data_IF_737908839142
#
_entry.id   IF_737908839142
#
_cell.length_a   1.000
_cell.length_b   1.000
_cell.length_c   1.000
_cell.angle_alpha   90.00
_cell.angle_beta   90.00
_cell.angle_gamma   90.00
#
_symmetry.space_group_name_H-M   'P 1'
#
loop_
_entity.id
_entity.type
_entity.pdbx_description
1 polymer ?
#
# COMPACT_ATOMS: atom_id res chain seq x y z
N UNK A 1 16.30 -9.55 -30.32
CA UNK A 1 16.10 -9.54 -28.36
C UNK A 1 16.05 -10.96 -27.76
N UNK A 2 17.43 -11.11 -27.49
CA UNK A 2 17.87 -12.73 -27.02
C UNK A 2 17.12 -13.03 -26.03
N UNK A 3 16.52 -14.41 -25.68
CA UNK A 3 16.00 -14.92 -24.87
C UNK A 3 16.64 -14.55 -23.40
N UNK A 4 17.74 -14.81 -23.02
CA UNK A 4 18.45 -14.36 -21.67
C UNK A 4 17.99 -12.70 -21.45
N UNK A 5 17.82 -11.81 -22.16
CA UNK A 5 17.78 -10.42 -22.47
C UNK A 5 16.38 -10.36 -21.77
N UNK A 6 15.23 -11.26 -22.51
CA UNK A 6 14.44 -10.86 -21.89
C UNK A 6 13.71 -11.63 -20.50
N UNK A 7 14.54 -12.77 -20.12
CA UNK A 7 14.20 -13.12 -18.59
C UNK A 7 14.59 -11.90 -17.80
N UNK A 8 15.65 -11.04 -18.19
CA UNK A 8 16.12 -10.04 -16.81
C UNK A 8 14.67 -9.20 -16.60
N UNK A 9 14.13 -8.56 -17.52
CA UNK A 9 12.90 -8.18 -17.07
C UNK A 9 12.18 -8.41 -15.85
N UNK A 10 11.40 -10.03 -16.30
CA UNK A 10 10.50 -10.55 -15.26
C UNK A 10 11.37 -10.92 -14.29
N UNK A 11 12.45 -11.23 -14.05
CA UNK A 11 13.12 -11.66 -13.12
C UNK A 11 13.62 -9.97 -11.45
N UNK A 12 13.59 -9.17 -12.12
CA UNK A 12 13.92 -7.74 -11.62
C UNK A 12 12.25 -7.63 -11.00
N UNK A 13 11.29 -7.77 -11.83
CA UNK A 13 10.04 -7.72 -11.33
C UNK A 13 9.39 -8.21 -10.42
N UNK A 14 9.61 -9.57 -10.67
CA UNK A 14 9.43 -10.70 -9.80
C UNK A 14 10.54 -10.22 -8.30
N UNK A 15 11.53 -9.83 -8.46
CA UNK A 15 12.34 -9.29 -6.91
C UNK A 15 12.09 -8.43 -6.60
N UNK A 16 11.35 -6.68 -7.04
CA UNK A 16 10.56 -5.94 -6.76
C UNK A 16 9.26 -6.45 -5.93
N UNK A 17 8.40 -7.09 -6.48
CA UNK A 17 7.41 -7.59 -6.07
C UNK A 17 7.75 -8.24 -4.73
N UNK A 18 8.25 -9.40 -4.65
CA UNK A 18 9.02 -10.53 -3.47
C UNK A 18 9.66 -9.54 -2.63
N UNK A 19 10.31 -8.40 -2.27
CA UNK A 19 10.82 -7.38 -2.06
C UNK A 19 12.18 -7.75 -1.50
N UNK A 20 12.76 -8.41 -1.91
CA UNK A 20 14.48 -8.53 -2.14
C UNK A 20 15.36 -7.66 -3.06
N UNK A 21 14.87 -6.96 -3.67
CA UNK A 21 15.57 -5.83 -4.64
C UNK A 21 14.56 -4.56 -4.90
N UNK A 22 15.08 -3.27 -4.65
CA UNK A 22 14.07 -2.44 -4.91
C UNK A 22 15.40 -1.14 -5.40
N UNK A 23 16.56 -1.77 -5.91
CA UNK A 23 17.39 -1.32 -6.65
C UNK A 23 16.46 0.03 -7.95
N UNK A 24 15.99 -0.76 -9.02
CA UNK A 24 14.84 -0.35 -9.76
C UNK A 24 14.11 0.92 -9.08
N UNK A 25 13.90 1.36 -8.05
CA UNK A 25 13.38 2.37 -7.42
C UNK A 25 14.61 3.62 -7.38
N UNK A 26 16.12 2.90 -7.06
CA UNK A 26 16.84 4.01 -7.20
C UNK A 26 17.25 4.48 -8.42
N UNK A 27 17.13 3.44 -9.33
CA UNK A 27 17.35 3.95 -11.07
C UNK A 27 16.50 4.76 -11.41
N UNK A 28 14.90 4.58 -11.14
CA UNK A 28 14.38 5.64 -11.28
C UNK A 28 14.41 7.01 -11.19
N UNK A 29 14.35 7.15 -9.77
CA UNK A 29 14.49 8.60 -8.96
C UNK A 29 16.24 9.19 -9.78
N UNK A 30 16.91 8.45 -9.83
CA UNK A 30 17.72 8.82 -10.79
C UNK A 30 17.59 9.67 -12.05
N UNK A 31 17.05 9.05 -13.08
CA UNK A 31 16.35 9.32 -14.31
C UNK A 31 15.54 10.86 -13.88
N UNK A 32 15.37 10.77 -12.86
CA UNK A 32 13.82 12.03 -12.38
C UNK A 32 14.91 13.16 -12.44
N UNK A 33 15.79 13.09 -11.69
CA UNK A 33 16.44 13.53 -10.87
C UNK A 33 17.66 14.34 -12.34
N UNK A 34 17.77 13.67 -13.33
CA UNK A 34 18.39 13.81 -14.65
C UNK A 34 17.76 14.32 -15.68
N UNK A 35 16.39 14.25 -16.09
CA UNK A 35 15.25 14.65 -16.65
C UNK A 35 15.04 16.42 -15.76
N UNK A 36 14.92 16.70 -15.14
CA UNK A 36 15.27 17.98 -13.77
C UNK A 36 16.52 18.74 -14.28
N UNK A 37 17.54 18.19 -14.29
CA UNK A 37 18.52 19.08 -14.57
C UNK A 37 18.73 19.05 -16.18
N UNK A 38 17.86 18.67 -16.99
CA UNK A 38 18.00 18.62 -18.27
C UNK A 38 16.83 20.28 -18.12
N UNK A 39 15.93 20.55 -17.43
CA UNK A 39 15.06 21.42 -17.59
C UNK A 39 13.77 20.35 -18.08
N UNK A 40 13.43 19.64 -18.25
CA UNK A 40 12.70 18.37 -18.56
C UNK A 40 11.68 18.65 -17.24
N UNK A 41 11.02 19.78 -16.92
CA UNK A 41 10.10 19.72 -15.79
C UNK A 41 8.97 18.62 -15.69
N UNK A 42 7.99 18.67 -16.90
CA UNK A 42 7.10 17.75 -17.46
C UNK A 42 6.90 15.98 -17.29
N UNK A 43 8.48 16.07 -17.86
CA UNK A 43 8.56 14.73 -18.13
C UNK A 43 8.89 14.05 -16.69
N UNK A 44 10.03 14.73 -15.59
CA UNK A 44 10.28 14.28 -14.53
C UNK A 44 9.17 14.27 -13.99
N UNK A 45 7.99 15.18 -14.08
CA UNK A 45 6.62 14.83 -12.54
C UNK A 45 5.64 13.88 -13.71
N UNK A 46 5.72 13.75 -14.13
CA UNK A 46 4.90 12.40 -14.78
C UNK A 46 5.67 11.30 -14.36
N UNK A 47 7.08 11.31 -14.74
CA UNK A 47 7.65 9.92 -14.24
C UNK A 47 7.65 10.23 -12.52
N UNK A 48 8.04 10.79 -11.72
CA UNK A 48 7.85 11.09 -10.04
C UNK A 48 6.51 10.48 -9.45
N UNK A 49 5.66 11.14 -10.72
CA UNK A 49 3.99 10.93 -10.16
C UNK A 49 3.72 9.38 -10.51
N UNK A 50 4.14 8.41 -11.55
CA UNK A 50 3.77 7.38 -11.61
C UNK A 50 4.75 6.41 -10.67
N UNK A 51 6.02 6.64 -10.34
CA UNK A 51 6.71 6.20 -9.35
C UNK A 51 6.74 6.29 -7.79
N UNK A 52 5.92 7.51 -7.67
CA UNK A 52 5.16 7.26 -6.38
C UNK A 52 4.11 6.57 -5.92
N UNK A 53 3.51 6.41 -7.53
CA UNK A 53 2.12 5.34 -7.34
C UNK A 53 2.77 3.42 -7.17
N UNK A 54 3.82 3.55 -8.32
CA UNK A 54 4.26 2.33 -8.34
C UNK A 54 5.17 1.51 -6.61
N UNK A 55 6.04 2.86 -5.90
CA UNK A 55 5.97 2.52 -4.77
C UNK A 55 5.29 1.87 -3.49
N UNK A 56 4.03 2.81 -3.44
CA UNK A 56 2.77 2.78 -2.64
C UNK A 56 2.23 0.74 -2.84
N UNK A 57 1.63 1.01 -4.41
CA UNK A 57 1.53 -0.48 -4.81
C UNK A 57 2.23 -1.58 -4.31
N UNK A 58 3.47 -1.43 -4.56
CA UNK A 58 4.39 -2.39 -4.58
C UNK A 58 4.54 -2.74 -2.87
N UNK A 59 4.65 -2.01 -1.99
CA UNK A 59 4.90 -1.54 -0.80
C UNK A 59 3.00 -2.53 0.22
N UNK A 60 2.32 -2.04 -0.29
CA UNK A 60 0.95 -2.53 -0.21
C UNK A 60 0.92 -4.23 -0.33
N UNK A 61 1.35 -4.36 -1.85
CA UNK A 61 1.75 -6.03 -2.17
C UNK A 61 2.29 -6.82 -1.06
N UNK A 62 3.58 -6.62 -1.07
CA UNK A 62 4.37 -6.69 0.01
C UNK A 62 3.99 -6.89 1.61
N UNK A 63 3.61 -6.05 2.39
CA UNK A 63 2.75 -6.25 3.48
C UNK A 63 2.37 -7.19 3.34
N UNK A 64 1.04 -7.34 2.20
CA UNK A 64 0.14 -8.65 2.49
C UNK A 64 0.52 -9.46 2.18
N UNK A 65 1.64 -10.03 1.38
CA UNK A 65 2.55 -11.04 1.21
C UNK A 65 3.35 -11.33 2.54
N UNK A 66 3.60 -10.17 2.83
CA UNK A 66 4.48 -10.82 4.42
C UNK A 66 3.91 -11.54 5.50
N UNK A 67 2.75 -11.09 5.37
CA UNK A 67 1.28 -11.69 6.23
C UNK A 67 0.89 -12.81 5.73
N UNK A 68 0.73 -12.99 4.56
CA UNK A 68 0.05 -14.76 3.97
C UNK A 68 1.46 -15.75 4.38
N UNK A 69 2.53 -15.11 4.45
CA UNK A 69 3.71 -15.92 4.66
C UNK A 69 4.14 -15.82 5.98
N UNK A 70 3.02 -15.91 7.11
CA UNK A 70 2.69 -16.48 8.70
C UNK A 70 2.05 -17.48 8.81
N UNK A 71 2.48 -18.52 9.21
CA UNK A 71 2.13 -19.69 9.41
C UNK A 71 0.70 -19.66 10.39
N UNK A 72 0.91 -18.67 11.32
CA UNK A 72 0.19 -18.68 13.08
C UNK A 72 0.88 -17.33 13.08
N UNK A 73 -0.10 -15.94 13.54
CA UNK A 73 0.15 -15.18 14.34
C UNK A 73 -1.35 -14.29 14.85
N UNK A 74 -0.51 -14.44 16.40
CA UNK A 74 -1.62 -14.50 17.26
C UNK A 74 -1.55 -12.50 17.80
N UNK A 75 -2.80 -11.70 17.86
CA UNK A 75 -2.44 -10.34 17.94
C UNK A 75 -3.86 -10.14 18.91
N UNK A 76 -3.27 -9.03 19.77
CA UNK A 76 -4.26 -8.58 21.11
C UNK A 76 -4.29 -7.00 20.77
N UNK A 77 -5.38 -6.45 20.91
CA UNK A 77 -5.47 -5.09 21.01
C UNK A 77 -6.70 -4.45 21.85
N UNK A 78 -6.13 -3.66 22.69
CA UNK A 78 -7.11 -3.25 23.92
C UNK A 78 -8.52 -3.03 23.72
N UNK A 79 -9.53 -3.34 24.15
CA UNK A 79 -11.11 -3.13 24.01
C UNK A 79 -11.71 -1.66 24.39
N UNK A 80 -10.50 -0.72 25.25
CA UNK A 80 -10.61 0.55 25.34
C UNK A 80 -11.48 0.63 26.87
N UNK A 81 -11.88 -0.51 27.40
CA UNK A 81 -12.29 -1.35 28.65
C UNK A 81 -11.47 -1.81 30.15
N UNK A 82 -10.51 -1.93 29.75
CA UNK A 82 -9.52 -2.61 30.06
C UNK A 82 -9.41 -4.26 29.82
N UNK A 83 -10.26 -4.99 29.05
CA UNK A 83 -10.28 -6.07 28.24
C UNK A 83 -9.42 -5.62 27.22
N UNK A 84 -9.14 -7.15 26.58
CA UNK A 84 -8.59 -7.81 25.45
C UNK A 84 -9.25 -7.90 23.83
N UNK A 85 -9.33 -7.58 22.50
CA UNK A 85 -9.86 -7.98 21.48
C UNK A 85 -8.32 -8.84 21.31
N UNK A 86 -8.89 -10.31 20.70
CA UNK A 86 -7.51 -11.18 20.36
C UNK A 86 -8.36 -11.69 18.93
N UNK A 87 -6.87 -11.99 18.15
CA UNK A 87 -7.11 -12.46 17.03
C UNK A 87 -5.89 -13.20 16.39
N UNK A 88 -6.15 -14.31 16.21
CA UNK A 88 -5.45 -15.87 15.73
C UNK A 88 -5.70 -15.49 14.04
N UNK A 89 -4.68 -15.34 13.30
CA UNK A 89 -4.45 -15.23 12.00
C UNK A 89 -3.24 -16.07 11.72
N UNK A 90 -3.95 -17.13 10.15
CA UNK A 90 -3.25 -18.24 10.01
C UNK A 90 -2.63 -17.82 8.39
N UNK A 91 -1.55 -18.08 7.98
CA UNK A 91 -1.34 -17.39 6.65
C UNK A 91 -2.41 -16.66 5.80
N UNK A 92 -2.51 -14.89 6.42
CA UNK A 92 -2.85 -14.01 5.82
C UNK A 92 -4.50 -13.57 6.47
N UNK A 93 -5.40 -14.61 6.78
CA UNK A 93 -6.48 -14.98 6.91
C UNK A 93 -6.84 -14.97 9.03
N UNK A 94 -8.07 -14.39 9.10
CA UNK A 94 -8.70 -14.88 10.21
C UNK A 94 -9.06 -15.96 10.60
N UNK A 95 -8.13 -16.90 11.72
CA UNK A 95 -8.40 -18.66 11.49
C UNK A 95 -9.88 -18.26 12.99
N UNK A 96 -9.50 -17.34 14.16
CA UNK A 96 -10.82 -17.28 15.40
C UNK A 96 -10.28 -16.02 15.73
N UNK A 97 -11.24 -15.70 16.30
CA UNK A 97 -11.23 -14.17 17.00
C UNK A 97 -11.84 -14.56 18.62
N UNK A 98 -11.55 -13.59 19.39
CA UNK A 98 -12.35 -13.44 20.91
C UNK A 98 -11.98 -12.22 21.39
N UNK A 99 -12.67 -12.19 23.09
CA UNK A 99 -12.20 -10.94 23.54
C UNK A 99 -11.84 -11.49 25.19
N UNK A 100 -11.45 -11.34 25.78
CA UNK A 100 -10.37 -11.53 27.24
C UNK A 100 -10.87 -10.35 28.09
N UNK A 101 -12.08 -10.13 28.87
CA UNK A 101 -12.84 -8.88 29.36
C UNK A 101 -12.04 -8.83 30.32
N UNK A 102 -11.95 -7.61 31.31
CA UNK A 102 -11.49 -7.07 32.34
C UNK A 102 -11.83 -7.87 33.61
N UNK A 103 -10.34 -8.20 34.39
CA UNK A 103 -10.38 -8.93 34.89
C UNK A 103 -9.79 -10.56 34.74
N UNK A 104 -10.10 -10.58 33.43
CA UNK A 104 -9.77 -12.39 32.96
C UNK A 104 -8.45 -12.24 32.46
N UNK A 105 -7.49 -13.05 32.81
CA UNK A 105 -5.89 -12.79 32.64
C UNK A 105 -6.32 -13.90 31.50
N UNK A 106 -5.58 -12.96 30.07
CA UNK A 106 -5.38 -12.80 28.35
C UNK A 106 -5.06 -14.37 27.96
N UNK A 107 -3.83 -14.72 28.62
CA UNK A 107 -3.22 -15.94 28.04
C UNK A 107 -4.18 -17.54 28.21
N UNK A 108 -4.96 -18.11 29.07
CA UNK A 108 -6.20 -18.79 28.93
C UNK A 108 -6.63 -18.81 27.51
N UNK A 109 -7.94 -17.12 27.62
CA UNK A 109 -8.29 -16.97 26.30
C UNK A 109 -7.52 -17.44 24.61
N UNK A 110 -6.55 -16.99 24.65
CA UNK A 110 -5.57 -16.86 23.36
C UNK A 110 -5.50 -18.64 23.26
N UNK A 111 -4.70 -19.25 24.09
CA UNK A 111 -5.03 -20.89 24.61
C UNK A 111 -6.05 -21.12 23.47
N UNK A 112 -7.30 -21.32 24.35
CA UNK A 112 -8.79 -21.38 23.90
C UNK A 112 -9.20 -21.29 22.72
N UNK A 113 -8.93 -20.22 22.03
CA UNK A 113 -9.25 -19.70 20.80
C UNK A 113 -8.33 -19.89 19.59
N UNK A 114 -6.45 -20.51 20.25
CA UNK A 114 -5.77 -20.87 19.26
C UNK A 114 -6.34 -22.33 18.94
N UNK A 115 -6.61 -22.78 19.99
CA UNK A 115 -6.41 -24.50 19.49
C UNK A 115 -8.54 -25.17 18.75
N UNK A 116 -9.02 -23.53 18.93
CA UNK A 116 -10.37 -23.32 18.20
C UNK A 116 -9.88 -22.73 17.25
N UNK A 117 -9.46 -22.72 16.73
CA UNK A 117 -8.91 -21.56 15.55
C UNK A 117 -8.89 -22.79 14.03
N UNK A 118 -9.29 -22.26 13.29
CA UNK A 118 -9.71 -22.58 11.88
C UNK A 118 -8.39 -23.21 11.49
N UNK A 119 -8.07 -24.70 11.03
CA UNK A 119 -6.95 -25.36 10.11
C UNK A 119 -7.35 -24.44 8.78
N UNK A 120 -6.24 -23.71 8.01
CA UNK A 120 -6.33 -22.89 6.67
C UNK A 120 -4.66 -23.51 5.82
N UNK A 121 -5.22 -24.06 4.95
CA UNK A 121 -3.76 -24.99 3.67
C UNK A 121 -3.61 -24.04 2.62
N UNK A 122 -3.02 -23.47 2.65
CA UNK A 122 -2.45 -22.53 1.76
C UNK A 122 -2.37 -22.80 0.68
N UNK A 123 -3.07 -22.08 -0.55
CA UNK A 123 -2.49 -22.71 -1.98
C UNK A 123 -1.72 -22.01 -2.82
N UNK A 124 -1.16 -22.86 -4.01
CA UNK A 124 -0.63 -22.32 -4.89
C UNK A 124 -0.86 -21.34 -5.71
N UNK A 125 -1.38 -20.09 -5.17
CA UNK A 125 -2.12 -19.01 -5.91
C UNK A 125 -1.88 -17.74 -5.00
N UNK A 126 -2.02 -16.17 -4.81
CA UNK A 126 -1.64 -15.44 -4.55
C UNK A 126 -2.53 -14.90 -3.26
N UNK A 127 -1.23 -14.62 -2.39
CA UNK A 127 -1.27 -14.59 -0.86
C UNK A 127 -1.77 -16.34 -0.59
N UNK A 128 -1.54 -17.42 -0.88
CA UNK A 128 -1.47 -18.41 -0.37
C UNK A 128 -3.25 -19.31 -0.48
N UNK A 129 -4.08 -18.49 -1.38
CA UNK A 129 -4.98 -17.87 -1.55
C UNK A 129 -6.01 -17.71 -0.42
N UNK A 130 -5.68 -16.96 0.12
CA UNK A 130 -6.00 -15.70 1.07
C UNK A 130 -6.83 -14.64 0.28
N UNK A 131 -8.40 -14.07 0.47
CA UNK A 131 -8.43 -13.02 -0.03
C UNK A 131 -7.93 -11.74 0.23
N UNK A 132 -7.30 -11.20 -0.62
CA UNK A 132 -6.76 -10.02 -0.91
C UNK A 132 -7.07 -8.75 0.20
N UNK A 133 -8.80 -8.69 -0.01
CA UNK A 133 -9.15 -7.47 0.90
C UNK A 133 -9.50 -8.24 2.95
N UNK A 134 -9.55 -9.60 2.42
CA UNK A 134 -9.45 -9.59 4.05
C UNK A 134 -8.03 -9.34 4.82
N UNK A 135 -6.85 -10.00 4.12
CA UNK A 135 -5.99 -9.96 4.23
C UNK A 135 -5.49 -8.28 4.40
N UNK A 136 -5.81 -7.67 3.87
CA UNK A 136 -5.56 -5.98 4.06
C UNK A 136 -6.62 -5.87 4.95
N UNK A 137 -7.37 -6.00 5.56
CA UNK A 137 -8.44 -5.20 6.94
C UNK A 137 -7.39 -6.18 7.95
N UNK A 138 -7.03 -6.93 8.02
CA UNK A 138 -6.50 -7.82 9.30
C UNK A 138 -4.80 -6.76 9.31
N UNK A 139 -4.57 -6.63 8.34
CA UNK A 139 -3.17 -5.23 8.00
C UNK A 139 -3.24 -4.45 8.84
N UNK A 140 -4.27 -3.92 8.25
CA UNK A 140 -4.86 -2.43 9.02
C UNK A 140 -4.83 -2.60 10.18
N UNK A 141 -5.68 -4.03 10.74
CA UNK A 141 -5.94 -4.12 12.70
C UNK A 141 -4.79 -3.80 12.86
N UNK A 142 -3.95 -4.79 12.25
CA UNK A 142 -2.76 -5.10 13.34
C UNK A 142 -1.80 -3.51 13.31
N UNK A 143 -1.45 -2.87 12.44
CA UNK A 143 -1.01 -1.36 12.23
C UNK A 143 -1.88 -0.37 12.96
N UNK A 144 -2.94 -0.64 13.96
CA UNK A 144 -3.83 0.17 14.50
C UNK A 144 -3.03 0.49 16.15
N UNK A 145 -3.27 1.63 16.36
CA UNK A 145 -2.63 2.05 17.44
C UNK A 145 -2.87 0.78 18.83
N UNK A 146 -1.63 0.83 20.15
CA UNK A 146 -2.29 -0.18 21.01
C UNK A 146 -2.01 -1.60 20.34
N UNK A 147 -2.68 -2.38 19.29
CA UNK A 147 -1.75 -3.32 18.84
C UNK A 147 -0.62 -3.84 19.27
N UNK A 148 -1.18 -5.33 19.66
CA UNK A 148 0.36 -6.38 20.39
C UNK A 148 0.67 -7.27 19.67
N UNK A 149 2.13 -8.17 19.27
CA UNK A 149 1.94 -9.25 18.62
C UNK A 149 2.35 -10.31 20.09
N UNK A 150 1.47 -11.73 20.34
CA UNK A 150 1.28 -12.24 21.51
C UNK A 150 2.19 -13.12 21.25
N UNK A 151 2.22 -13.62 19.95
CA UNK A 151 3.11 -14.48 18.81
C UNK A 151 3.46 -14.51 17.52
N UNK A 152 4.21 -15.27 16.90
CA UNK A 152 4.18 -15.40 15.46
C UNK A 152 5.05 -16.18 14.98
N UNK A 153 4.64 -16.95 14.40
CA UNK A 153 5.83 -17.97 13.64
C UNK A 153 5.47 -18.48 12.56
N UNK A 154 6.41 -18.19 11.48
CA UNK A 154 8.15 -18.65 12.17
C UNK A 154 8.57 -16.82 12.34
N UNK A 155 7.51 -15.75 12.70
CA UNK A 155 7.77 -14.56 12.65
C UNK A 155 7.36 -13.55 12.02
N UNK A 156 6.94 -12.02 12.31
CA UNK A 156 5.99 -11.17 11.25
C UNK A 156 7.82 -9.82 10.83
N UNK A 157 7.83 -10.13 9.46
CA UNK A 157 8.55 -9.39 8.87
C UNK A 157 8.18 -8.79 7.68
N UNK A 158 8.53 -7.60 7.60
CA UNK A 158 9.30 -6.96 6.10
C UNK A 158 10.18 -7.45 5.48
N UNK A 159 10.60 -8.01 4.26
CA UNK A 159 11.79 -7.99 3.92
C UNK A 159 12.51 -6.65 3.58
N UNK A 160 13.80 -6.71 3.76
CA UNK A 160 14.84 -5.92 3.14
C UNK A 160 14.66 -4.82 2.49
N UNK A 161 14.46 -5.70 1.13
CA UNK A 161 14.57 -4.66 -0.11
C UNK A 161 13.05 -4.31 -0.02
N UNK A 162 12.17 -4.25 0.47
CA UNK A 162 10.92 -3.80 0.61
C UNK A 162 10.82 -2.51 -0.45
N UNK A 163 10.18 -1.79 -0.72
CA UNK A 163 9.64 -0.54 -0.76
C UNK A 163 9.25 0.48 0.11
N UNK A 164 9.31 -0.25 1.20
CA UNK A 164 9.17 0.46 2.74
C UNK A 164 10.19 1.84 2.81
N UNK A 165 11.43 1.39 2.54
CA UNK A 165 12.13 2.30 2.26
C UNK A 165 11.86 3.56 1.64
N UNK A 166 10.84 3.81 0.45
CA UNK A 166 10.80 4.89 -0.41
C UNK A 166 9.52 5.19 0.02
N UNK A 167 8.75 4.70 0.77
CA UNK A 167 7.60 5.29 1.24
C UNK A 167 7.46 7.18 1.70
N UNK A 168 8.02 7.50 2.23
CA UNK A 168 8.62 8.41 2.19
C UNK A 168 8.09 9.59 1.12
N UNK A 169 9.63 9.42 0.22
CA UNK A 169 9.71 10.08 -0.89
C UNK A 169 8.23 9.41 -1.64
N UNK A 170 7.38 9.19 -1.73
CA UNK A 170 6.59 9.11 -2.89
C UNK A 170 5.40 9.86 -2.15
N UNK A 171 5.52 9.81 -0.49
CA UNK A 171 4.48 10.47 0.22
C UNK A 171 4.61 12.28 -0.38
N UNK A 172 5.42 12.76 -0.31
CA UNK A 172 6.44 13.99 -0.57
C UNK A 172 6.00 13.92 -2.26
N UNK A 173 6.28 12.96 -3.10
CA UNK A 173 5.92 13.07 -4.39
C UNK A 173 4.55 13.33 -4.76
N UNK A 174 3.80 12.79 -4.26
CA UNK A 174 1.99 12.42 -4.06
C UNK A 174 1.63 14.44 -3.50
N UNK A 175 2.13 14.88 -2.77
CA UNK A 175 1.94 16.07 -1.49
C UNK A 175 2.18 17.32 -3.03
N UNK A 176 3.73 16.93 -3.68
CA UNK A 176 4.00 18.06 -4.39
C UNK A 176 2.74 18.16 -5.76
N UNK A 177 2.28 16.77 -5.88
CA UNK A 177 1.21 16.36 -7.06
C UNK A 177 -0.26 17.12 -7.01
N UNK A 178 -0.38 16.94 -5.55
CA UNK A 178 -1.56 17.51 -4.72
C UNK A 178 -1.80 18.61 -4.95
N UNK A 179 -0.57 19.62 -4.41
CA UNK A 179 0.08 20.91 -4.35
C UNK A 179 -0.13 21.66 -5.83
N UNK A 180 0.27 21.08 -6.69
CA UNK A 180 0.31 21.42 -8.50
C UNK A 180 -1.14 21.72 -8.93
N UNK A 181 -1.75 20.40 -8.72
CA UNK A 181 -2.92 20.59 -9.12
C UNK A 181 -3.93 21.51 -8.31
N UNK A 182 -3.73 21.81 -7.34
CA UNK A 182 -4.65 22.81 -6.75
C UNK A 182 -4.36 24.42 -6.72
N UNK A 183 -2.82 24.59 -7.45
CA UNK A 183 -2.19 25.92 -8.16
C UNK A 183 -3.21 25.91 -9.47
N UNK A 184 -3.23 24.63 -10.27
CA UNK A 184 -3.79 25.04 -11.37
C UNK A 184 -5.59 25.30 -11.30
N UNK A 185 -5.89 24.69 -10.07
CA UNK A 185 -7.43 25.15 -10.13
C UNK A 185 -7.58 26.53 -9.80
N UNK A 186 -6.32 26.99 -9.12
CA UNK A 186 -7.10 28.47 -8.07
C UNK A 186 -6.82 29.51 -9.52
N UNK A 187 -5.45 28.47 -10.33
CA UNK A 187 -5.31 29.68 -11.84
C UNK A 187 -6.88 29.61 -12.64
N UNK A 188 -7.54 27.99 -13.02
CA UNK A 188 -8.46 28.24 -13.97
C UNK A 188 -9.29 28.92 -12.77
N UNK A 189 -9.71 29.40 -11.69
CA UNK A 189 -10.64 30.23 -10.80
C UNK A 189 -10.61 31.26 -10.88
N UNK A 190 -9.49 31.91 -10.94
CA UNK A 190 -8.79 33.04 -11.08
C UNK A 190 -8.84 34.32 -12.25
N UNK A 191 -8.56 33.04 -13.45
CA UNK A 191 -9.31 33.29 -14.98
C UNK A 191 -10.47 33.46 -14.88
N UNK A 192 -11.72 32.50 -14.63
CA UNK A 192 -13.03 32.59 -14.68
C UNK A 192 -13.49 34.18 -14.09
N UNK A 193 -12.90 34.30 -12.96
CA UNK A 193 -12.94 35.70 -12.19
C UNK A 193 -12.78 36.63 -13.33
N UNK A 194 -11.76 36.69 -13.49
CA UNK A 194 -11.11 37.75 -14.94
C UNK A 194 -11.85 37.75 -16.16
N UNK A 195 -12.20 37.34 -16.47
CA UNK A 195 -13.03 36.32 -18.13
C UNK A 195 -14.74 37.03 -17.51
N UNK A 196 -15.21 36.95 -16.32
CA UNK A 196 -16.55 37.57 -15.39
C UNK A 196 -16.27 38.74 -15.46
N UNK A 197 -15.42 39.75 -14.99
CA UNK A 197 -14.97 40.88 -14.88
C UNK A 197 -14.46 41.80 -16.15
N UNK A 198 -14.42 41.03 -17.03
CA UNK A 198 -13.38 42.01 -18.31
C UNK A 198 -14.59 41.21 -19.42
N UNK A 199 -16.07 40.36 -18.90
CA UNK A 199 -17.29 40.51 -19.70
C UNK A 199 -16.41 39.83 -20.70
N UNK A 200 -15.54 38.54 -20.94
CA UNK A 200 -15.57 37.83 -21.86
C UNK A 200 -15.81 36.55 -21.89
N UNK A 201 -17.17 36.13 -22.76
CA UNK A 201 -18.07 35.02 -21.85
C UNK A 201 -17.02 33.88 -23.82
N UNK A 202 -16.58 32.76 -23.04
CA UNK A 202 -16.44 31.63 -23.97
C UNK A 202 -17.67 31.08 -25.21
N UNK A 203 -16.96 31.47 -26.11
CA UNK A 203 -17.61 31.01 -27.05
C UNK A 203 -18.58 29.76 -27.00
N UNK A 204 -19.81 29.36 -26.66
CA UNK A 204 -21.14 28.40 -26.79
C UNK A 204 -20.05 27.54 -27.91
N UNK A 205 -19.79 26.51 -27.63
CA UNK A 205 -19.81 25.59 -28.91
C UNK A 205 -21.47 25.48 -29.14
N UNK A 206 -21.26 25.42 -30.88
CA UNK A 206 -22.15 25.34 -31.88
C UNK A 206 -22.74 23.63 -31.41
N UNK A 207 -23.70 23.46 -31.02
CA UNK A 207 -24.18 21.84 -31.52
C UNK A 207 -24.97 21.61 -32.45
N UNK A 208 -23.79 20.45 -33.05
CA UNK A 208 -24.10 19.78 -34.35
C UNK A 208 -25.46 18.85 -34.67
N UNK A 209 -26.62 19.65 -35.13
CA UNK A 209 -27.56 19.21 -35.26
C UNK A 209 -27.14 18.38 -36.54
N UNK A 210 -27.60 17.03 -36.48
CA UNK A 210 -27.25 15.78 -37.32
C UNK A 210 -28.59 15.76 -38.10
N UNK A 211 -28.13 16.19 -39.20
CA UNK A 211 -29.37 15.58 -40.11
C UNK A 211 -29.24 13.95 -41.10
#
# INVERSE_FOLDING_TARGET
>A
LDMAQYASAPRRAAALIDGTDSSAFATVLGEIEELAGLHRYETAARLRDHTAAAVETTWRGQRLQALAAVDELIAARPDGRGGWELAVIRHGQLAAAGCARRGVPPMPVVEAITAAAQTILPAQAPLGGALVEETALITRWLTGPGVRIVSAEPGYASPVGCAARWVEWAATARSARLAARRSDTDLDSAADDLDDRYGVRRPRRPHAEAV
#
